data_IF_019024235610
#
_entry.id   IF_019024235610
#
_cell.length_a   1.000
_cell.length_b   1.000
_cell.length_c   1.000
_cell.angle_alpha   90.00
_cell.angle_beta   90.00
_cell.angle_gamma   90.00
#
_symmetry.space_group_name_H-M   'P 1'
#
loop_
_entity.id
_entity.type
_entity.pdbx_description
1 polymer ?
#
# COMPACT_ATOMS: atom_id res chain seq x y z
N UNK A 1 -1.52 -21.34 1.16
CA UNK A 1 -1.29 -20.30 1.95
C UNK A 1 -2.12 -19.83 2.33
N UNK A 2 -2.55 -19.57 3.71
CA UNK A 2 -3.63 -18.60 3.77
C UNK A 2 -3.36 -17.03 3.80
N UNK A 3 -4.18 -16.64 3.57
CA UNK A 3 -3.93 -15.23 2.79
C UNK A 3 -4.06 -14.23 3.94
N UNK A 4 -2.99 -13.88 4.74
CA UNK A 4 -3.05 -13.09 5.68
C UNK A 4 -4.17 -11.41 5.03
N UNK A 5 -4.77 -10.91 6.10
CA UNK A 5 -6.14 -10.04 5.85
C UNK A 5 -5.12 -8.95 5.62
N UNK A 6 -6.18 -7.73 4.86
CA UNK A 6 -5.31 -5.78 5.27
C UNK A 6 -6.49 -5.34 5.73
N UNK A 7 -6.03 -4.83 7.22
CA UNK A 7 -7.40 -4.18 7.74
C UNK A 7 -7.04 -2.74 7.73
N UNK A 8 -8.07 -1.90 7.84
CA UNK A 8 -8.73 -0.70 7.58
C UNK A 8 -8.37 0.04 9.34
N UNK A 9 -7.51 1.02 9.82
CA UNK A 9 -7.84 1.40 10.80
C UNK A 9 -8.08 3.08 10.83
N UNK A 10 -8.83 3.58 11.77
CA UNK A 10 -8.79 4.92 11.88
C UNK A 10 -7.04 5.75 12.47
N UNK A 11 -6.32 6.76 11.89
CA UNK A 11 -5.76 7.22 12.52
C UNK A 11 -4.54 6.70 13.85
N UNK A 12 -6.21 7.36 14.82
CA UNK A 12 -6.24 7.15 16.38
C UNK A 12 -6.10 5.96 16.58
N UNK A 13 -6.39 4.65 16.17
CA UNK A 13 -6.27 3.58 16.50
C UNK A 13 -4.78 2.81 16.26
N UNK A 14 -4.47 2.56 17.81
CA UNK A 14 -3.11 1.55 18.11
C UNK A 14 -3.71 -0.03 16.97
N UNK A 15 -2.78 -0.42 16.29
CA UNK A 15 -2.74 -1.58 15.58
C UNK A 15 -0.92 -2.41 15.46
N UNK A 16 -1.06 -3.62 16.21
CA UNK A 16 -0.34 -4.32 16.03
C UNK A 16 0.16 -4.80 14.64
N UNK A 17 0.53 -4.64 13.62
CA UNK A 17 1.09 -5.08 12.23
C UNK A 17 2.38 -4.82 12.12
N UNK A 18 2.97 -5.68 11.35
CA UNK A 18 4.43 -5.88 11.06
C UNK A 18 4.56 -4.36 9.61
N UNK A 19 3.61 -4.12 8.88
CA UNK A 19 3.33 -3.74 7.75
C UNK A 19 2.22 -2.42 8.06
N UNK A 20 2.43 -1.55 7.74
CA UNK A 20 1.81 -0.46 7.33
C UNK A 20 1.37 0.81 6.54
N UNK A 21 0.48 1.68 6.05
CA UNK A 21 0.39 2.74 5.12
C UNK A 21 -0.77 3.75 5.36
N UNK A 22 -0.15 4.61 5.33
CA UNK A 22 -1.29 6.15 5.69
C UNK A 22 -2.02 6.18 4.22
N UNK A 23 -3.05 6.83 3.46
CA UNK A 23 -3.49 6.84 3.10
C UNK A 23 -5.09 7.58 2.78
N UNK A 24 -5.17 8.60 1.75
CA UNK A 24 -6.64 8.93 1.80
C UNK A 24 -7.46 8.42 1.21
N UNK A 25 -8.45 8.14 2.06
CA UNK A 25 -9.76 7.50 1.37
C UNK A 25 -10.56 8.28 0.38
N UNK A 26 -11.46 7.61 -0.30
CA UNK A 26 -12.08 8.53 -1.82
C UNK A 26 -12.93 9.42 -1.32
N UNK A 27 -13.37 9.40 0.24
CA UNK A 27 -14.10 10.70 0.73
C UNK A 27 -13.33 11.67 1.55
N UNK A 28 -11.81 11.69 1.21
CA UNK A 28 -10.81 12.60 1.27
C UNK A 28 -10.49 12.46 3.31
N UNK A 29 -11.03 11.02 4.25
CA UNK A 29 -10.80 10.85 5.01
C UNK A 29 -8.78 10.31 5.25
N UNK A 30 -8.53 10.51 6.22
CA UNK A 30 -7.06 9.73 6.38
C UNK A 30 -7.35 8.04 7.17
N UNK A 31 -6.67 7.02 6.40
CA UNK A 31 -7.17 5.95 7.14
C UNK A 31 -5.78 4.96 7.02
N UNK A 32 -5.32 4.21 8.21
CA UNK A 32 -4.62 3.31 7.79
C UNK A 32 -4.95 1.79 7.53
N UNK A 33 -3.70 1.76 6.23
CA UNK A 33 -3.61 0.06 5.26
C UNK A 33 -3.01 -0.46 7.36
N UNK A 34 -3.12 -1.95 7.28
CA UNK A 34 -2.07 -2.59 8.03
C UNK A 34 -2.22 -4.26 7.46
N UNK A 35 -1.33 -4.95 7.41
CA UNK A 35 -1.09 -6.12 7.39
C UNK A 35 0.28 -6.69 8.11
N UNK A 36 0.29 -7.99 8.36
CA UNK A 36 1.38 -9.05 8.25
C UNK A 36 2.10 -9.30 7.56
N UNK A 37 1.65 -9.03 6.13
CA UNK A 37 2.02 -9.55 4.75
C UNK A 37 2.51 -8.13 4.39
N UNK A 38 3.91 -7.91 3.29
CA UNK A 38 3.93 -6.80 2.91
C UNK A 38 3.82 -7.31 1.50
N UNK A 39 3.49 -8.36 0.98
CA UNK A 39 2.92 -8.68 -0.55
C UNK A 39 0.98 -8.17 -0.20
N UNK A 40 0.60 -8.52 0.63
CA UNK A 40 -0.57 -8.04 0.64
C UNK A 40 -1.32 -6.70 0.85
N UNK A 41 -0.47 -5.93 1.36
CA UNK A 41 0.12 -4.47 1.42
C UNK A 41 0.02 -3.96 0.37
N UNK A 42 0.84 -4.40 -0.55
CA UNK A 42 1.10 -3.82 -1.77
C UNK A 42 0.06 -4.34 -2.96
N UNK A 43 -0.71 -5.12 -2.48
CA UNK A 43 -1.48 -5.82 -3.84
C UNK A 43 -2.60 -4.55 -3.36
N UNK A 44 -3.22 -4.57 -2.34
CA UNK A 44 -4.35 -3.78 -1.57
C UNK A 44 -3.89 -2.44 -2.19
N UNK A 45 -2.79 -1.42 -1.85
CA UNK A 45 -2.60 -0.30 -2.56
C UNK A 45 -2.56 -0.11 -4.27
N UNK A 46 -1.89 -1.31 -4.64
CA UNK A 46 -2.77 -1.42 -6.32
C UNK A 46 -3.74 -1.34 -6.63
N UNK A 47 -4.82 -2.17 -5.87
CA UNK A 47 -5.87 -2.33 -6.03
C UNK A 47 -6.81 -1.03 -5.68
N UNK A 48 -6.28 -0.19 -5.11
CA UNK A 48 -7.01 1.06 -4.87
C UNK A 48 -7.09 2.00 -5.55
N UNK A 49 -5.90 1.45 -6.67
CA UNK A 49 -4.82 2.43 -7.74
C UNK A 49 -4.19 3.89 -6.91
N UNK A 50 -3.59 3.98 -5.82
CA UNK A 50 -2.75 4.47 -5.33
C UNK A 50 -1.46 4.48 -6.35
N UNK A 51 -1.27 5.92 -6.34
CA UNK A 51 0.53 6.71 -7.25
C UNK A 51 1.11 6.24 -7.00
N UNK A 52 1.77 6.48 -5.22
CA UNK A 52 2.34 7.00 -4.13
C UNK A 52 1.67 6.20 -2.71
N UNK A 53 2.61 5.40 -2.03
CA UNK A 53 2.44 5.14 -0.77
C UNK A 53 3.51 5.11 0.01
N UNK A 54 3.79 5.57 1.31
CA UNK A 54 4.99 5.45 2.24
C UNK A 54 4.33 4.22 3.47
N UNK A 55 5.56 3.04 2.97
CA UNK A 55 5.77 1.72 3.63
C UNK A 55 6.06 2.17 5.05
N UNK A 56 5.66 1.66 6.24
CA UNK A 56 6.32 1.71 7.13
C UNK A 56 6.18 0.39 7.93
N UNK A 57 7.03 -0.47 8.41
CA UNK A 57 7.78 -1.29 9.12
C UNK A 57 8.15 -1.50 10.42
N UNK A 58 7.66 -2.47 10.95
CA UNK A 58 7.38 -2.40 12.60
C UNK A 58 9.22 -2.70 12.78
N UNK A 59 10.35 -3.83 11.45
CA UNK A 59 11.37 -4.30 11.42
C UNK A 59 12.22 -3.52 11.31
N UNK A 60 12.74 -3.32 12.70
CA UNK A 60 14.27 -2.59 12.63
C UNK A 60 15.10 -3.77 13.63
N UNK A 61 16.21 -4.08 12.90
CA UNK A 61 17.14 -5.03 13.99
C UNK A 61 17.37 -4.16 15.19
N UNK A 62 17.63 -4.75 16.26
CA UNK A 62 17.89 -4.10 17.73
C UNK A 62 19.05 -3.52 17.27
N UNK A 63 19.40 -2.44 17.34
CA UNK A 63 20.63 -1.51 17.82
C UNK A 63 20.22 -0.54 19.39
N UNK A 64 20.45 -0.94 20.35
CA UNK A 64 20.18 -0.57 21.93
C UNK A 64 18.78 -1.23 22.31
N UNK A 65 17.96 -1.28 21.64
CA UNK A 65 16.79 -1.95 22.81
C UNK A 65 15.51 -1.02 22.25
N UNK A 66 15.83 -0.04 20.88
CA UNK A 66 14.77 0.71 20.42
C UNK A 66 14.04 0.03 18.98
N UNK A 67 13.01 0.13 19.05
CA UNK A 67 12.26 -0.41 17.59
C UNK A 67 12.05 0.62 16.61
N UNK A 68 13.17 0.28 15.74
CA UNK A 68 13.26 1.08 14.46
C UNK A 68 12.31 0.89 13.84
N UNK A 69 11.69 1.98 13.40
CA UNK A 69 10.75 1.98 12.24
C UNK A 69 11.45 2.26 10.85
N UNK A 70 10.97 1.39 10.05
CA UNK A 70 11.71 1.67 9.26
C UNK A 70 10.82 2.34 7.92
N UNK A 71 11.03 2.96 6.98
CA UNK A 71 10.19 3.73 6.19
C UNK A 71 10.58 3.93 4.46
N UNK A 72 9.79 3.29 3.44
CA UNK A 72 10.05 3.57 2.40
C UNK A 72 9.13 3.50 1.17
N UNK A 73 9.28 4.19 -0.15
CA UNK A 73 8.16 4.72 -1.12
C UNK A 73 7.95 3.34 -1.53
N UNK A 74 6.89 3.27 -1.96
CA UNK A 74 6.23 2.12 -2.64
C UNK A 74 5.40 2.85 -3.74
N UNK A 75 6.13 2.80 -5.04
CA UNK A 75 4.88 3.19 -6.29
C UNK A 75 4.77 1.94 -7.36
N UNK A 76 3.23 1.47 -7.21
CA UNK A 76 3.15 0.63 -8.42
C UNK A 76 3.39 0.51 -9.65
N UNK A 77 3.92 -0.25 -10.39
CA UNK A 77 3.71 -0.33 -11.63
C UNK A 77 2.31 -0.52 -12.71
N UNK A 78 1.46 0.59 -13.30
CA UNK A 78 0.70 0.09 -13.66
C UNK A 78 0.96 0.06 -15.55
N UNK A 79 1.02 -0.91 -15.88
CA UNK A 79 1.14 -1.30 -17.02
C UNK A 79 -0.05 -0.57 -18.06
N UNK A 80 0.40 0.41 -18.47
CA UNK A 80 -0.54 0.49 -19.61
C UNK A 80 -1.13 -0.19 -20.39
N UNK A 81 -2.45 -0.58 -20.59
CA UNK A 81 -2.69 -1.22 -22.06
C UNK A 81 -2.65 -0.49 -23.36
N UNK A 82 -2.06 -0.68 -23.61
CA UNK A 82 -1.39 -0.04 -25.00
C UNK A 82 -3.04 -0.19 -26.22
N UNK A 83 -3.72 1.11 -25.75
CA UNK A 83 -5.10 1.24 -26.71
C UNK A 83 -4.78 1.00 -27.67
N UNK A 84 -4.95 -0.05 -28.66
CA UNK A 84 -4.41 -0.02 -30.25
C UNK A 84 -5.86 0.75 -30.76
N UNK A 85 -5.58 1.96 -30.92
CA UNK A 85 -5.96 2.91 -32.11
C UNK A 85 -6.03 2.21 -33.51
N UNK A 86 -6.90 1.83 -33.94
CA UNK A 86 -7.05 1.28 -35.13
C UNK A 86 -8.16 2.45 -35.97
N UNK A 87 -7.17 3.30 -36.36
CA UNK A 87 -7.34 4.15 -37.30
C UNK A 87 -8.07 3.81 -38.60
N UNK A 88 -9.35 3.43 -38.42
CA UNK A 88 -10.54 3.43 -39.40
C UNK A 88 -10.38 4.26 -40.92
N UNK A 89 -9.63 4.22 -41.50
CA UNK A 89 -9.67 5.05 -43.30
C UNK A 89 -10.90 4.76 -43.50
N UNK A 90 -11.85 5.52 -43.51
CA UNK A 90 -12.58 5.09 -44.68
C UNK A 90 -12.14 5.81 -45.80
N UNK A 91 -12.39 5.18 -47.19
CA UNK A 91 -12.25 5.13 -48.33
C UNK A 91 -13.59 5.74 -48.58
#
# INVERSE_FOLDING_TARGET
>A
MKFKPVFEFSPDEQHEMEYSTQIRSRFGRLIVLASNSLNNLKNEVRNRRIILAWIQCKTGCFSYGQNLVSEYPYAPNYRMRSVSTRFRSKK
#
